data_IF_600177018911
#
_entry.id   IF_600177018911
#
_cell.length_a   1.000
_cell.length_b   1.000
_cell.length_c   1.000
_cell.angle_alpha   90.00
_cell.angle_beta   90.00
_cell.angle_gamma   90.00
#
_symmetry.space_group_name_H-M   'P 1'
#
loop_
_entity.id
_entity.type
_entity.pdbx_description
1 polymer ?
#
# COMPACT_ATOMS: atom_id res chain seq x y z
N UNK A 1 11.27 -2.87 -14.19
CA UNK A 1 9.61 -2.49 -14.98
C UNK A 1 8.99 -2.16 -13.58
N UNK A 2 8.15 -1.79 -14.06
CA UNK A 2 7.35 -0.66 -12.83
C UNK A 2 5.80 -1.47 -12.86
N UNK A 3 5.67 -2.07 -11.76
CA UNK A 3 4.24 -2.74 -11.73
C UNK A 3 3.36 -1.75 -10.97
N UNK A 4 2.31 -1.70 -11.28
CA UNK A 4 0.91 -0.94 -10.71
C UNK A 4 -0.04 -1.86 -10.50
N UNK A 5 -0.30 -1.88 -9.07
CA UNK A 5 -1.20 -3.20 -8.08
C UNK A 5 -2.74 -1.88 -7.55
N UNK A 6 -3.17 -2.58 -7.19
CA UNK A 6 -4.72 -2.28 -7.04
C UNK A 6 -5.16 -3.40 -6.07
N UNK A 7 -5.13 -2.58 -4.31
CA UNK A 7 -5.12 -3.44 -3.19
C UNK A 7 -6.59 -2.89 -2.65
N UNK A 8 -7.59 -3.91 -2.69
CA UNK A 8 -8.86 -3.30 -1.53
C UNK A 8 -8.39 -3.11 -0.12
N UNK A 9 -8.88 -2.18 0.47
CA UNK A 9 -8.78 -2.13 1.95
C UNK A 9 -9.75 -2.99 2.74
N UNK A 10 -9.34 -3.22 4.00
CA UNK A 10 -10.54 -4.05 4.59
C UNK A 10 -10.17 -2.94 6.14
N UNK A 11 -11.32 -2.45 6.88
CA UNK A 11 -12.23 -2.33 8.22
C UNK A 11 -11.32 -0.78 8.36
N UNK A 12 -11.13 0.19 7.13
CA UNK A 12 -10.94 1.18 6.90
C UNK A 12 -11.32 2.26 6.68
N UNK A 13 -11.17 3.77 6.67
CA UNK A 13 -12.11 4.21 5.71
C UNK A 13 -12.00 4.64 4.33
N UNK A 14 -10.31 4.25 4.21
CA UNK A 14 -9.97 4.54 2.17
C UNK A 14 -10.66 2.81 1.87
N UNK A 15 -10.96 2.92 0.74
CA UNK A 15 -11.48 1.77 -0.12
C UNK A 15 -10.29 1.35 -0.26
N UNK A 16 -9.85 2.04 -1.25
CA UNK A 16 -8.07 1.34 -2.29
C UNK A 16 -7.03 1.71 -2.17
N UNK A 17 -5.77 0.97 -2.50
CA UNK A 17 -4.75 1.62 -2.63
C UNK A 17 -4.21 1.60 -3.48
N UNK A 18 -3.67 2.27 -4.67
CA UNK A 18 -2.95 2.15 -5.63
C UNK A 18 -1.14 1.74 -4.81
N UNK A 19 -0.86 1.19 -5.78
CA UNK A 19 0.47 0.69 -5.51
C UNK A 19 1.53 0.55 -6.49
N UNK A 20 2.54 1.84 -7.07
CA UNK A 20 3.52 1.05 -8.01
C UNK A 20 4.98 1.15 -7.39
N UNK A 21 5.42 -0.46 -8.15
CA UNK A 21 6.56 -1.09 -7.35
C UNK A 21 7.73 -0.78 -8.56
N UNK A 22 8.98 -1.21 -8.18
CA UNK A 22 10.32 -1.45 -9.19
C UNK A 22 11.19 -1.76 -8.16
N UNK A 23 11.63 -2.49 -8.59
CA UNK A 23 13.27 -3.14 -7.74
C UNK A 23 13.17 -3.09 -6.39
N UNK A 24 12.31 -3.50 -6.10
CA UNK A 24 11.92 -3.22 -4.47
C UNK A 24 11.51 -2.06 -3.93
N UNK A 25 11.32 -1.25 -4.64
CA UNK A 25 11.27 -0.05 -4.33
C UNK A 25 9.92 0.58 -4.42
N UNK A 26 8.73 1.45 -3.32
CA UNK A 26 7.56 2.10 -3.69
C UNK A 26 8.09 2.81 -4.17
N UNK A 27 7.63 3.21 -5.73
CA UNK A 27 7.76 4.37 -6.36
C UNK A 27 6.66 5.41 -5.76
N UNK A 28 5.17 4.62 -6.00
CA UNK A 28 4.04 5.84 -5.47
C UNK A 28 3.13 5.29 -5.16
N UNK A 29 2.35 5.56 -3.76
CA UNK A 29 1.19 5.52 -3.34
C UNK A 29 -0.13 6.08 -3.48
N UNK A 30 -1.09 5.51 -3.43
CA UNK A 30 -2.20 6.62 -3.82
C UNK A 30 -3.53 5.99 -2.90
N UNK A 31 -4.26 6.43 -1.94
CA UNK A 31 -5.46 6.09 -1.24
C UNK A 31 -6.34 6.46 -2.35
N UNK A 32 -7.52 6.11 -2.30
CA UNK A 32 -8.85 6.37 -3.19
C UNK A 32 -9.68 6.03 -1.48
N UNK A 33 -10.64 7.23 -1.22
CA UNK A 33 -11.18 7.52 -0.49
C UNK A 33 -10.71 7.51 0.89
N UNK A 34 -11.64 8.00 2.24
CA UNK A 34 -10.97 8.15 3.32
C UNK A 34 -10.62 9.83 3.86
N UNK A 35 -9.69 9.54 5.13
CA UNK A 35 -9.12 11.04 5.52
C UNK A 35 -7.96 11.58 4.60
N UNK A 36 -8.37 12.49 3.50
CA UNK A 36 -7.51 13.06 2.43
C UNK A 36 -5.77 13.55 2.94
N UNK A 37 -6.08 14.09 4.32
CA UNK A 37 -4.88 14.93 4.79
C UNK A 37 -3.84 13.43 5.22
N UNK A 38 -4.35 12.79 6.00
CA UNK A 38 -3.50 11.45 6.89
C UNK A 38 -2.94 11.15 5.14
N UNK A 39 -3.72 10.07 4.55
CA UNK A 39 -3.49 9.48 3.22
C UNK A 39 -2.25 10.20 2.70
N UNK A 40 -2.51 11.20 2.06
CA UNK A 40 -1.44 12.01 1.27
C UNK A 40 -0.21 11.77 1.91
N UNK A 41 -0.54 12.58 3.28
CA UNK A 41 1.08 12.58 4.05
C UNK A 41 1.61 11.20 3.80
N UNK A 42 0.98 10.04 4.40
CA UNK A 42 1.89 8.82 3.86
C UNK A 42 2.13 8.51 2.82
N UNK A 43 1.51 8.55 2.09
CA UNK A 43 1.29 8.36 0.66
C UNK A 43 2.88 8.38 0.28
N UNK A 44 3.30 10.53 0.74
CA UNK A 44 4.21 11.05 0.35
C UNK A 44 5.47 10.61 0.83
N UNK A 45 4.97 10.16 2.27
CA UNK A 45 6.20 9.70 3.21
C UNK A 45 6.97 8.60 2.61
N UNK A 46 6.33 8.05 1.60
CA UNK A 46 6.94 6.03 1.46
C UNK A 46 7.09 6.18 0.45
N UNK A 47 6.99 7.48 -0.58
CA UNK A 47 7.28 7.40 -1.53
C UNK A 47 9.13 7.26 -2.24
N UNK A 48 9.55 6.36 -2.93
CA UNK A 48 10.61 5.88 -3.06
C UNK A 48 11.57 5.18 -1.79
N UNK A 49 11.24 4.39 -1.06
CA UNK A 49 11.68 3.77 -0.02
C UNK A 49 11.36 2.47 -0.18
N UNK A 50 12.43 1.35 0.10
CA UNK A 50 12.44 0.18 -0.41
C UNK A 50 11.11 -0.68 0.67
N UNK A 51 10.20 -1.32 -0.16
CA UNK A 51 8.78 -1.70 0.81
C UNK A 51 9.14 -2.72 2.09
N UNK A 52 10.11 -3.19 2.29
CA UNK A 52 10.62 -4.31 3.55
C UNK A 52 10.64 -2.75 4.56
N UNK A 53 11.37 -1.70 4.25
CA UNK A 53 10.95 -0.40 5.13
C UNK A 53 10.07 0.18 5.33
N UNK A 54 9.14 0.01 4.48
CA UNK A 54 7.31 0.48 4.48
C UNK A 54 6.96 -0.56 5.04
N UNK A 55 7.18 -1.69 5.09
CA UNK A 55 6.43 -2.63 5.77
C UNK A 55 6.35 -2.92 7.43
N UNK A 56 7.92 -2.34 7.53
CA UNK A 56 8.39 -2.85 9.33
C UNK A 56 7.87 -1.53 9.68
N UNK A 57 8.00 -0.48 9.54
CA UNK A 57 7.46 1.00 9.39
C UNK A 57 5.74 0.86 9.71
N UNK A 58 5.18 0.23 9.10
CA UNK A 58 3.48 0.81 9.17
C UNK A 58 2.58 -0.33 9.30
N UNK A 59 3.25 -1.96 9.43
CA UNK A 59 2.40 -2.95 10.14
C UNK A 59 1.89 -2.83 11.64
N UNK A 60 1.16 -3.10 11.46
CA UNK A 60 0.62 -3.31 12.95
C UNK A 60 -0.43 -2.12 13.77
N UNK A 61 -0.11 -0.92 12.72
CA UNK A 61 -0.65 0.42 13.03
C UNK A 61 -2.25 0.44 13.31
N UNK A 62 -2.79 0.70 14.22
CA UNK A 62 -3.86 0.47 14.68
C UNK A 62 -4.93 2.07 14.04
N UNK A 63 -5.97 2.13 13.87
CA UNK A 63 -6.70 3.43 14.37
C UNK A 63 -7.88 3.27 15.41
N UNK A 64 -7.80 3.99 16.43
CA UNK A 64 -8.64 3.82 17.85
C UNK A 64 -8.83 2.03 17.71
N UNK A 65 -9.69 1.77 17.94
CA UNK A 65 -10.34 0.40 18.15
C UNK A 65 -10.35 -0.35 17.66
N UNK A 66 -10.31 0.11 15.90
CA UNK A 66 -9.92 -1.17 14.86
C UNK A 66 -8.53 -1.80 14.94
N UNK A 67 -8.76 -3.07 14.69
CA UNK A 67 -7.79 -3.83 14.48
C UNK A 67 -6.61 -3.37 13.40
N UNK A 68 -7.26 -2.68 12.49
CA UNK A 68 -6.05 -2.49 11.19
C UNK A 68 -6.01 -0.76 11.22
N UNK A 69 -5.67 0.09 10.20
CA UNK A 69 -5.71 0.81 9.31
C UNK A 69 -4.89 1.42 8.50
N UNK A 70 -4.79 2.19 7.47
CA UNK A 70 -4.43 2.99 6.34
C UNK A 70 -3.43 2.58 6.02
N UNK A 71 -2.32 2.57 6.74
CA UNK A 71 -0.72 2.36 6.87
C UNK A 71 -0.84 1.21 7.00
N UNK A 72 -1.37 0.23 8.07
CA UNK A 72 -1.53 -1.09 8.04
C UNK A 72 -1.77 -2.34 7.07
N UNK A 73 -2.76 -1.72 6.53
CA UNK A 73 -3.16 -2.40 4.71
C UNK A 73 -2.58 -1.76 4.06
N UNK A 74 -1.76 -0.78 3.85
CA UNK A 74 -0.43 -0.65 3.06
C UNK A 74 0.75 -1.82 2.88
N UNK A 75 0.90 -2.35 4.20
CA UNK A 75 1.85 -2.70 4.42
C UNK A 75 1.67 -4.12 4.10
N UNK A 76 0.09 -4.52 4.86
CA UNK A 76 -0.15 -5.82 4.45
C UNK A 76 -0.45 -5.87 2.50
N UNK A 77 -0.64 -5.17 1.77
CA UNK A 77 -0.79 -4.80 0.42
C UNK A 77 1.03 -5.56 0.23
N UNK A 78 1.89 -4.71 0.47
CA UNK A 78 3.18 -4.76 0.02
C UNK A 78 3.74 -6.40 0.67
N UNK A 79 3.04 -6.45 1.74
CA UNK A 79 3.54 -8.06 1.99
C UNK A 79 3.67 -8.97 1.05
N UNK A 80 1.78 -8.84 0.55
CA UNK A 80 1.37 -10.04 -0.52
C UNK A 80 2.12 -9.34 -1.74
N UNK A 81 2.90 -8.18 -2.21
CA UNK A 81 3.58 -7.88 -3.27
C UNK A 81 5.19 -8.67 -2.99
N UNK A 82 5.55 -8.55 -2.35
CA UNK A 82 6.98 -8.89 -2.14
C UNK A 82 6.66 -10.59 -2.02
N UNK A 83 5.93 -11.14 -1.22
CA UNK A 83 5.56 -12.46 -1.18
C UNK A 83 5.27 -13.44 -2.80
N UNK A 84 4.83 -12.64 -3.64
CA UNK A 84 4.07 -13.23 -4.55
C UNK A 84 2.76 -13.41 -4.89
N UNK A 85 2.27 -13.49 -3.55
CA UNK A 85 0.87 -13.92 -3.31
C UNK A 85 -0.33 -13.07 -4.08
N UNK A 86 -1.09 -13.91 -4.61
CA UNK A 86 -2.39 -13.69 -5.05
C UNK A 86 -3.18 -13.53 -4.21
N UNK A 87 -4.01 -12.45 -3.98
CA UNK A 87 -5.66 -12.47 -3.24
C UNK A 87 -6.59 -12.01 -3.92
N UNK A 88 -8.07 -12.12 -3.53
CA UNK A 88 -8.60 -11.76 -4.81
C UNK A 88 -8.74 -9.95 -4.34
N UNK A 89 -8.19 -9.32 -3.34
CA UNK A 89 -7.84 -8.18 -2.65
C UNK A 89 -6.81 -7.18 -3.39
N UNK A 90 -6.32 -7.93 -4.14
CA UNK A 90 -4.64 -7.74 -4.68
C UNK A 90 -4.97 -7.93 -6.09
N UNK A 91 -4.39 -6.80 -6.71
CA UNK A 91 -4.64 -6.96 -8.62
C UNK A 91 -3.84 -6.34 -8.94
N UNK A 92 -2.95 -6.73 -10.45
CA UNK A 92 -2.04 -6.13 -10.90
C UNK A 92 -2.98 -5.36 -12.19
N UNK A 93 -3.10 -3.82 -11.87
CA UNK A 93 -3.22 -3.01 -13.19
C UNK A 93 -3.15 -3.29 -14.61
N UNK A 94 -1.24 -2.90 -14.46
CA UNK A 94 -0.49 -2.13 -15.26
C UNK A 94 1.25 -2.70 -14.95
N UNK A 95 2.11 -2.96 -16.26
CA UNK A 95 3.23 -3.31 -16.13
C UNK A 95 3.81 -2.51 -17.04
N UNK A 96 4.86 -1.92 -16.67
CA UNK A 96 5.34 -0.85 -17.60
C UNK A 96 7.11 -0.96 -17.46
N UNK A 97 8.05 -1.00 -18.35
CA UNK A 97 9.41 -1.02 -18.20
C UNK A 97 9.95 0.04 -17.89
N UNK A 98 10.67 0.49 -17.04
CA UNK A 98 11.38 1.33 -16.88
C UNK A 98 12.29 1.73 -17.44
#
# INVERSE_FOLDING_TARGET
MKTAYLYKNQGTCSSHIKLVVEDGRLVTAEYYGGCNGNTKGIAALVQGMPIDEVITRLEGIRCGFKPTSCPDQMAKALTLIKNGESTPSLKIITEEEA
#
